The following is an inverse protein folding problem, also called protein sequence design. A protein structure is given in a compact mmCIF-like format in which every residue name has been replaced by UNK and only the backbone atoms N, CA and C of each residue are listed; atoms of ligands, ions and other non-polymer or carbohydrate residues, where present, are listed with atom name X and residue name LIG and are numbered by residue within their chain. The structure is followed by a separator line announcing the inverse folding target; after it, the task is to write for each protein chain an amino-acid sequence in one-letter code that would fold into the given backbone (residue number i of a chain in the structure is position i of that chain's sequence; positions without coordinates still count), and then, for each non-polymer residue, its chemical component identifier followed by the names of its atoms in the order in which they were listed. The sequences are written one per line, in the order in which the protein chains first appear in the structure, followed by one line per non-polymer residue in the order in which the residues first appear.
data_IF_102831050833
#
_entry.id   IF_102831050833
#
_cell.length_a   1.000
_cell.length_b   1.000
_cell.length_c   1.000
_cell.angle_alpha   90.00
_cell.angle_beta   90.00
_cell.angle_gamma   90.00
#
_symmetry.space_group_name_H-M   'P 1'
#
loop_
_entity.id
_entity.type
_entity.pdbx_description
1 polymer ?
#
# COMPACT_ATOMS: atom_id res chain seq x y z
N UNK A 1 -11.02 -18.03 -37.55
CA UNK A 1 -11.40 -17.51 -36.44
C UNK A 1 -9.59 -17.36 -36.21
N UNK A 2 -9.15 -16.31 -36.30
CA UNK A 2 -7.29 -16.60 -35.52
C UNK A 2 -7.26 -16.82 -34.42
N UNK A 3 -6.92 -17.92 -33.60
CA UNK A 3 -6.43 -18.71 -32.41
C UNK A 3 -4.76 -17.80 -31.86
N UNK A 4 -5.10 -16.45 -31.70
CA UNK A 4 -3.79 -15.84 -31.41
C UNK A 4 -3.25 -16.08 -29.65
N UNK A 5 -2.02 -17.22 -29.51
CA UNK A 5 -1.82 -17.39 -28.10
C UNK A 5 -1.63 -15.98 -27.50
N UNK A 6 -2.30 -16.07 -26.13
CA UNK A 6 -1.63 -15.25 -24.92
C UNK A 6 -0.90 -15.71 -24.28
N UNK A 7 -0.32 -14.19 -23.67
CA UNK A 7 0.12 -15.26 -21.93
C UNK A 7 -0.77 -14.53 -20.90
N UNK A 8 -1.15 -15.36 -19.86
CA UNK A 8 -1.60 -15.02 -19.07
C UNK A 8 -1.36 -15.57 -17.83
N UNK A 9 -1.12 -14.18 -16.82
CA UNK A 9 -0.87 -14.65 -15.82
C UNK A 9 -2.25 -14.35 -14.67
N UNK A 10 -2.18 -15.82 -13.77
CA UNK A 10 -2.93 -15.82 -13.13
C UNK A 10 -3.21 -15.04 -11.21
N UNK A 11 -3.55 -14.24 -11.02
CA UNK A 11 -3.82 -13.64 -10.07
C UNK A 11 -4.81 -14.03 -8.98
N UNK A 12 -4.41 -14.47 -7.98
CA UNK A 12 -5.29 -15.05 -6.81
C UNK A 12 -6.10 -13.46 -5.86
N UNK A 13 -4.78 -12.13 -5.89
CA UNK A 13 -5.36 -10.84 -5.28
C UNK A 13 -6.13 -10.30 -5.95
N UNK A 14 -6.41 -10.44 -7.36
CA UNK A 14 -7.43 -9.41 -7.91
C UNK A 14 -8.91 -9.81 -7.93
N UNK A 15 -9.43 -8.76 -7.91
CA UNK A 15 -11.06 -8.67 -8.35
C UNK A 15 -11.16 -9.07 -9.13
N UNK A 16 -10.77 -8.58 -10.52
CA UNK A 16 -11.03 -8.42 -11.66
C UNK A 16 -10.11 -9.28 -12.70
N UNK A 17 -10.33 -9.22 -13.88
CA UNK A 17 -9.36 -9.82 -15.05
C UNK A 17 -9.07 -8.60 -15.68
N UNK A 18 -7.27 -8.49 -16.29
CA UNK A 18 -7.54 -7.49 -17.10
C UNK A 18 -6.82 -8.07 -18.45
N UNK A 19 -6.87 -6.89 -19.29
CA UNK A 19 -5.81 -6.71 -20.95
C UNK A 19 -5.33 -5.69 -21.33
N UNK A 20 -4.53 -6.39 -21.43
CA UNK A 20 -2.81 -4.85 -21.56
C UNK A 20 -3.12 -4.75 -23.07
N UNK A 21 -3.09 -2.81 -22.99
CA UNK A 21 -3.78 -1.65 -23.78
C UNK A 21 -3.10 -1.68 -24.74
N UNK A 22 -2.00 -3.23 -25.12
CA UNK A 22 -1.85 -3.12 -26.39
C UNK A 22 -1.76 -4.33 -27.02
N UNK A 23 -2.45 -4.74 -26.31
CA UNK A 23 -3.54 -6.08 -27.12
C UNK A 23 -5.01 -6.42 -27.55
N UNK A 24 -5.58 -5.21 -27.71
CA UNK A 24 -7.05 -4.75 -28.28
C UNK A 24 -6.86 -4.17 -29.74
N UNK A 25 -5.87 -3.41 -29.69
CA UNK A 25 -5.66 -2.63 -31.30
C UNK A 25 -5.54 -3.77 -32.30
N UNK A 26 -5.10 -5.22 -31.99
CA UNK A 26 -4.47 -6.06 -32.88
C UNK A 26 -5.94 -7.67 -32.79
N UNK A 27 -7.28 -7.23 -31.78
CA UNK A 27 -8.16 -8.58 -32.56
C UNK A 27 -9.41 -7.55 -32.80
N UNK A 28 -10.00 -6.52 -32.87
CA UNK A 28 -10.60 -5.80 -33.06
C UNK A 28 -12.27 -5.55 -32.32
N UNK A 29 -11.59 -6.20 -31.13
CA UNK A 29 -12.82 -6.50 -30.12
C UNK A 29 -13.33 -4.97 -29.85
N UNK A 30 -14.76 -4.64 -29.50
CA UNK A 30 -15.54 -3.35 -29.33
C UNK A 30 -15.36 -3.14 -28.13
N UNK A 31 -14.58 -2.09 -27.74
CA UNK A 31 -14.43 -1.76 -26.12
C UNK A 31 -15.70 -0.86 -25.85
N UNK A 32 -16.32 -1.34 -24.79
CA UNK A 32 -17.70 -0.37 -24.28
C UNK A 32 -16.36 0.41 -22.95
N UNK A 33 -16.84 1.77 -23.14
CA UNK A 33 -16.52 3.04 -22.53
C UNK A 33 -17.71 2.49 -21.02
N UNK A 34 -16.91 2.98 -20.05
CA UNK A 34 -17.80 2.47 -18.72
C UNK A 34 -18.41 3.59 -18.40
N UNK A 35 -19.43 4.06 -18.20
CA UNK A 35 -20.72 4.65 -17.76
C UNK A 35 -20.45 5.49 -16.55
N UNK A 36 -19.42 4.64 -15.74
CA UNK A 36 -19.00 4.87 -13.94
C UNK A 36 -17.67 5.21 -14.23
N UNK A 37 -16.69 6.23 -13.92
CA UNK A 37 -15.28 5.94 -12.96
C UNK A 37 -14.85 4.88 -12.00
N UNK A 38 -14.59 3.61 -13.05
CA UNK A 38 -14.25 2.57 -12.21
C UNK A 38 -12.57 2.41 -11.94
N UNK A 39 -12.02 2.85 -10.46
CA UNK A 39 -11.02 2.96 -10.55
C UNK A 39 -10.09 1.45 -9.57
N UNK A 40 -9.18 1.17 -10.29
CA UNK A 40 -8.38 -0.22 -9.65
C UNK A 40 -7.30 -0.06 -9.22
N UNK A 41 -6.98 -0.19 -7.92
CA UNK A 41 -5.90 -0.40 -7.07
C UNK A 41 -4.78 -1.45 -7.47
N UNK A 42 -3.72 -1.13 -8.09
CA UNK A 42 -2.64 -1.64 -8.55
C UNK A 42 -2.32 -2.66 -7.21
N UNK A 43 -1.45 -3.75 -7.51
CA UNK A 43 -0.66 -4.22 -6.54
C UNK A 43 0.61 -2.93 -5.76
N UNK A 44 0.92 -2.01 -6.62
CA UNK A 44 1.77 -0.98 -5.95
C UNK A 44 0.51 0.27 -4.82
N UNK A 45 -0.59 -0.01 -4.87
CA UNK A 45 -1.32 0.28 -4.11
C UNK A 45 -1.94 1.79 -5.06
N UNK A 46 -1.65 2.07 -6.11
CA UNK A 46 -1.86 3.21 -6.98
C UNK A 46 -3.23 3.10 -7.25
N UNK A 47 -3.97 4.11 -7.50
CA UNK A 47 -5.61 4.27 -8.27
C UNK A 47 -5.20 4.25 -9.72
N UNK A 48 -5.70 3.33 -10.65
CA UNK A 48 -5.45 3.83 -12.02
C UNK A 48 -6.99 3.40 -12.42
N UNK A 49 -7.12 4.50 -13.15
CA UNK A 49 -8.75 4.67 -13.98
C UNK A 49 -8.77 3.88 -15.30
N UNK A 50 -9.73 3.05 -14.92
CA UNK A 50 -10.03 2.30 -16.35
C UNK A 50 -11.63 2.63 -16.86
N UNK A 51 -10.97 2.98 -18.00
CA UNK A 51 -11.70 3.74 -18.91
C UNK A 51 -12.76 2.83 -19.60
N UNK A 52 -12.14 1.66 -20.19
CA UNK A 52 -12.76 0.65 -20.85
C UNK A 52 -12.74 -0.69 -20.44
N UNK A 53 -13.53 -1.43 -20.71
CA UNK A 53 -14.24 -2.84 -20.76
C UNK A 53 -14.57 -3.64 -22.19
N UNK A 54 -14.16 -4.97 -21.96
CA UNK A 54 -14.19 -5.84 -23.04
C UNK A 54 -15.08 -6.64 -22.92
N UNK A 55 -16.52 -6.61 -22.85
CA UNK A 55 -17.46 -7.86 -22.45
C UNK A 55 -17.37 -9.57 -22.94
N UNK A 56 -17.63 -10.15 -22.45
CA UNK A 56 -17.65 -11.39 -22.98
C UNK A 56 -16.88 -11.55 -24.02
N UNK A 57 -15.76 -11.48 -23.48
CA UNK A 57 -14.32 -12.35 -24.49
C UNK A 57 -14.35 -13.34 -24.30
N UNK A 58 -14.22 -14.00 -25.24
CA UNK A 58 -14.43 -15.53 -25.87
C UNK A 58 -12.56 -15.81 -25.40
N UNK A 59 -12.55 -16.90 -24.11
CA UNK A 59 -11.06 -17.41 -24.03
C UNK A 59 -11.25 -18.90 -23.99
N UNK A 60 -10.37 -19.44 -25.10
CA UNK A 60 -10.17 -20.68 -24.96
C UNK A 60 -8.45 -21.29 -24.41
N UNK A 61 -9.57 -22.55 -23.20
CA UNK A 61 -7.79 -22.70 -22.07
C UNK A 61 -8.13 -24.42 -22.48
N UNK A 62 -6.99 -24.88 -23.12
CA UNK A 62 -7.12 -26.39 -23.21
C UNK A 62 -8.65 -26.79 -23.96
N UNK A 63 -8.91 -26.23 -25.07
CA UNK A 63 -9.89 -26.46 -25.53
C UNK A 63 -11.34 -26.23 -24.82
N UNK A 64 -11.16 -25.73 -23.67
CA UNK A 64 -12.87 -24.76 -23.04
C UNK A 64 -12.84 -23.73 -23.53
N UNK A 65 -14.19 -23.12 -24.07
CA UNK A 65 -14.03 -21.48 -24.31
C UNK A 65 -15.21 -21.10 -23.05
N UNK A 66 -14.40 -20.02 -22.60
CA UNK A 66 -15.28 -19.09 -21.48
C UNK A 66 -15.43 -17.70 -22.26
N UNK A 67 -16.16 -17.17 -21.79
CA UNK A 67 -16.57 -15.59 -21.50
C UNK A 67 -16.25 -14.84 -20.75
N UNK A 68 -15.40 -13.80 -20.86
CA UNK A 68 -14.59 -12.64 -19.18
C UNK A 68 -15.01 -11.40 -19.57
N UNK A 69 -15.20 -10.77 -19.16
CA UNK A 69 -15.01 -9.42 -19.13
C UNK A 69 -13.36 -9.17 -18.50
N UNK A 70 -13.14 -8.08 -19.90
CA UNK A 70 -11.90 -7.76 -19.39
C UNK A 70 -11.42 -6.27 -19.25
N UNK A 71 -10.91 -5.61 -18.50
CA UNK A 71 -10.49 -4.71 -17.91
C UNK A 71 -9.49 -3.99 -18.97
N UNK A 72 -8.91 -2.68 -19.39
CA UNK A 72 -8.05 -2.34 -20.33
C UNK A 72 -6.92 -1.59 -19.03
N UNK A 73 -5.87 -2.37 -18.73
CA UNK A 73 -4.69 -1.81 -17.94
C UNK A 73 -3.66 -1.85 -18.53
N UNK A 74 -2.90 -0.57 -18.60
CA UNK A 74 -1.38 -0.57 -19.33
C UNK A 74 -0.37 -1.38 -18.35
N UNK A 75 -0.25 -2.97 -19.04
CA UNK A 75 1.29 -3.64 -18.26
C UNK A 75 1.79 -4.18 -19.63
N UNK A 76 2.90 -4.61 -19.26
CA UNK A 76 3.54 -5.22 -20.27
C UNK A 76 3.96 -6.41 -20.39
N UNK A 77 4.51 -7.20 -19.32
CA UNK A 77 4.66 -8.49 -18.89
C UNK A 77 3.73 -9.62 -19.47
N UNK A 78 2.66 -9.51 -19.51
CA UNK A 78 1.80 -10.25 -20.24
C UNK A 78 0.95 -9.75 -20.82
N UNK A 79 -0.15 -10.50 -21.84
CA UNK A 79 -1.44 -9.84 -22.62
C UNK A 79 -2.57 -9.82 -21.80
N UNK A 80 -2.55 -10.83 -20.52
CA UNK A 80 -3.88 -11.23 -20.03
C UNK A 80 -3.88 -11.01 -18.00
N UNK A 81 -4.39 -10.44 -17.22
CA UNK A 81 -3.98 -11.19 -16.34
C UNK A 81 -5.40 -11.29 -15.65
N UNK A 82 -5.89 -12.51 -15.27
CA UNK A 82 -6.71 -13.36 -15.09
C UNK A 82 -7.04 -13.26 -13.22
N UNK A 83 -8.10 -13.07 -12.71
CA UNK A 83 -8.37 -12.30 -11.15
C UNK A 83 -9.12 -13.59 -11.10
N UNK A 84 -9.97 -12.83 -9.83
CA UNK A 84 -10.51 -14.22 -8.72
C UNK A 84 -12.34 -14.28 -9.36
N UNK A 85 -12.50 -13.99 -10.26
CA UNK A 85 -13.90 -13.60 -10.75
C UNK A 85 -14.64 -15.01 -11.50
N UNK A 86 -13.28 -15.89 -11.50
CA UNK A 86 -13.44 -17.05 -11.92
C UNK A 86 -12.85 -17.90 -11.64
N UNK A 87 -12.12 -18.11 -10.36
CA UNK A 87 -11.30 -18.91 -9.17
C UNK A 87 -11.97 -19.34 -8.25
N UNK A 88 -12.19 -21.17 -8.05
CA UNK A 88 -13.25 -21.81 -7.37
C UNK A 88 -12.41 -22.35 -6.44
N UNK A 89 -11.04 -22.69 -6.31
CA UNK A 89 -9.67 -23.66 -5.80
C UNK A 89 -8.59 -23.56 -6.50
N UNK A 90 -7.37 -23.45 -5.32
CA UNK A 90 -6.48 -23.56 -5.70
C UNK A 90 -5.31 -24.62 -5.00
N UNK A 91 -5.14 -25.54 -5.68
CA UNK A 91 -4.64 -26.68 -4.66
C UNK A 91 -2.98 -26.58 -5.25
N UNK A 92 -2.16 -26.28 -4.28
CA UNK A 92 -0.64 -25.65 -4.39
C UNK A 92 0.08 -27.03 -4.83
N UNK A 93 -0.60 -28.37 -3.52
CA UNK A 93 -0.18 -29.68 -3.28
C UNK A 93 0.20 -30.91 -4.72
N UNK A 94 -1.39 -30.37 -6.07
CA UNK A 94 -1.23 -30.99 -6.68
C UNK A 94 -1.08 -30.44 -8.09
N UNK A 95 -0.79 -28.82 -8.23
CA UNK A 95 -0.37 -27.91 -8.97
C UNK A 95 -1.75 -27.77 -10.04
N UNK A 96 -2.87 -27.91 -9.05
CA UNK A 96 -4.28 -27.78 -9.26
C UNK A 96 -4.56 -26.45 -9.44
N UNK A 97 -5.30 -25.91 -10.77
CA UNK A 97 -6.28 -24.55 -10.50
C UNK A 97 -7.78 -25.31 -10.67
N UNK A 98 -8.47 -25.25 -9.90
CA UNK A 98 -9.94 -24.89 -10.40
C UNK A 98 -10.78 -24.14 -10.81
N UNK A 99 -11.24 -24.15 -12.12
CA UNK A 99 -12.14 -23.03 -12.44
C UNK A 99 -13.85 -22.56 -12.80
N UNK A 100 -13.95 -21.87 -12.05
CA UNK A 100 -15.81 -21.96 -12.20
C UNK A 100 -16.43 -21.77 -14.11
N UNK A 101 -17.28 -22.65 -14.49
CA UNK A 101 -17.03 -22.78 -15.68
C UNK A 101 -18.74 -21.80 -15.98
N UNK A 102 -19.83 -22.25 -15.56
CA UNK A 102 -21.26 -21.97 -14.91
C UNK A 102 -21.56 -22.17 -13.44
N UNK A 103 -22.65 -22.15 -13.29
CA UNK A 103 -23.01 -21.92 -11.61
C UNK A 103 -23.25 -23.11 -11.11
N UNK A 104 -22.99 -24.51 -12.03
CA UNK A 104 -22.58 -25.69 -11.26
C UNK A 104 -21.31 -26.15 -11.66
N UNK A 105 -20.48 -25.65 -13.01
CA UNK A 105 -19.85 -26.76 -13.42
C UNK A 105 -18.50 -26.47 -13.40
N UNK A 106 -17.57 -27.09 -12.69
CA UNK A 106 -16.09 -26.69 -12.72
C UNK A 106 -15.21 -27.44 -13.25
N UNK A 107 -14.03 -27.04 -14.34
CA UNK A 107 -13.25 -27.21 -14.60
C UNK A 107 -11.26 -27.21 -13.92
N UNK A 108 -10.81 -28.23 -13.86
CA UNK A 108 -9.17 -28.54 -13.19
C UNK A 108 -8.79 -28.34 -14.34
N UNK A 109 -7.86 -27.37 -14.54
CA UNK A 109 -6.16 -27.18 -15.45
C UNK A 109 -5.90 -28.05 -14.19
N UNK A 110 -4.70 -29.45 -14.46
CA UNK A 110 -3.71 -29.77 -14.03
C UNK A 110 -2.39 -29.02 -15.05
N UNK A 111 -1.20 -28.61 -14.39
CA UNK A 111 -0.16 -28.16 -15.21
C UNK A 111 0.21 -29.61 -15.59
N UNK A 112 0.19 -29.65 -16.91
CA UNK A 112 0.83 -30.72 -17.70
C UNK A 112 1.89 -29.59 -18.60
N UNK A 113 3.15 -30.28 -17.89
CA UNK A 113 4.57 -29.60 -18.28
C UNK A 113 3.96 -29.47 -19.49
N UNK A 114 4.30 -28.49 -20.71
CA UNK A 114 4.72 -27.87 -21.97
C UNK A 114 6.03 -26.72 -21.78
N UNK A 115 7.00 -27.63 -22.47
CA UNK A 115 7.91 -26.57 -22.54
C UNK A 115 8.37 -25.66 -23.31
N UNK A 116 7.44 -24.75 -23.09
CA UNK A 116 7.72 -23.02 -23.56
C UNK A 116 8.26 -22.10 -22.67
N UNK A 117 8.53 -22.78 -21.52
CA UNK A 117 9.88 -21.69 -20.31
C UNK A 117 10.69 -22.84 -19.93
N UNK A 118 11.83 -22.95 -20.99
CA UNK A 118 12.98 -23.38 -20.77
C UNK A 118 14.14 -22.82 -19.71
N UNK A 119 13.59 -21.81 -19.40
CA UNK A 119 14.22 -20.57 -18.00
C UNK A 119 13.95 -20.65 -16.99
N UNK A 120 12.73 -21.18 -16.82
CA UNK A 120 11.95 -20.63 -15.77
C UNK A 120 11.78 -21.39 -14.58
N UNK A 121 12.66 -21.37 -13.45
CA UNK A 121 12.12 -22.64 -12.59
C UNK A 121 11.39 -21.92 -11.35
N UNK A 122 10.91 -22.95 -10.89
CA UNK A 122 10.22 -22.74 -9.43
C UNK A 122 10.91 -22.05 -8.21
N UNK A 123 10.33 -20.87 -7.84
CA UNK A 123 11.09 -21.38 -6.13
C UNK A 123 11.77 -22.07 -5.44
N UNK A 124 10.83 -22.89 -5.18
CA UNK A 124 11.65 -24.45 -4.61
C UNK A 124 12.84 -24.81 -5.78
N UNK A 125 12.76 -24.72 -6.58
CA UNK A 125 13.66 -25.19 -7.69
C UNK A 125 15.00 -24.52 -7.21
N UNK A 126 14.69 -22.80 -7.43
CA UNK A 126 15.44 -22.16 -6.80
C UNK A 126 16.18 -22.41 -5.26
N UNK A 127 15.75 -22.23 -4.48
CA UNK A 127 15.88 -22.98 -3.15
C UNK A 127 16.95 -23.99 -3.50
N UNK A 128 16.49 -24.82 -3.39
CA UNK A 128 17.77 -26.40 -3.81
C UNK A 128 18.79 -26.28 -4.00
N UNK A 129 18.88 -25.36 -5.43
CA UNK A 129 19.96 -25.50 -6.06
C UNK A 129 20.75 -24.03 -5.49
N UNK A 130 20.57 -23.38 -4.83
CA UNK A 130 21.22 -22.02 -3.71
C UNK A 130 21.84 -23.14 -2.39
N UNK A 131 21.04 -24.21 -1.64
CA UNK A 131 21.49 -25.02 -0.85
C UNK A 131 22.46 -26.25 -1.91
N UNK A 132 22.63 -26.14 -3.08
CA UNK A 132 23.81 -27.11 -3.84
C UNK A 132 25.15 -26.29 -3.73
N UNK A 133 24.81 -24.99 -3.20
CA UNK A 133 26.21 -24.20 -3.24
C UNK A 133 26.21 -23.69 -5.20
N UNK A 134 25.04 -23.60 -5.94
CA UNK A 134 25.31 -22.88 -7.51
C UNK A 134 24.92 -21.60 -6.95
N UNK A 135 25.65 -20.89 -8.11
CA UNK A 135 26.40 -19.50 -7.91
C UNK A 135 24.96 -18.90 -8.31
N UNK A 136 24.14 -18.18 -7.64
CA UNK A 136 22.50 -17.33 -7.85
C UNK A 136 23.21 -15.80 -7.76
N UNK A 137 22.66 -15.32 -8.91
CA UNK A 137 22.87 -13.76 -9.72
C UNK A 137 21.15 -13.09 -9.09
N UNK A 138 20.81 -12.74 -8.25
CA UNK A 138 19.74 -11.23 -8.15
C UNK A 138 20.07 -10.37 -9.16
N UNK A 139 18.86 -10.92 -9.84
CA UNK A 139 18.77 -9.42 -11.27
C UNK A 139 17.59 -8.54 -10.29
N UNK A 140 17.27 -7.78 -9.61
CA UNK A 140 16.70 -6.89 -8.80
C UNK A 140 16.41 -5.63 -10.25
N UNK A 141 15.07 -5.14 -10.83
CA UNK A 141 14.67 -4.00 -11.74
C UNK A 141 14.15 -3.20 -10.52
N UNK A 142 15.64 -2.46 -10.13
CA UNK A 142 14.84 -1.26 -9.59
C UNK A 142 14.13 -0.08 -10.54
N UNK A 143 13.14 0.17 -10.24
CA UNK A 143 12.37 0.98 -11.30
C UNK A 143 12.51 1.94 -10.33
N UNK A 144 13.25 2.71 -11.96
CA UNK A 144 13.92 4.26 -10.95
C UNK A 144 12.59 5.14 -12.36
N UNK A 145 12.12 4.66 -12.73
CA UNK A 145 10.43 5.46 -13.53
C UNK A 145 9.15 5.20 -12.32
N UNK A 146 9.21 4.46 -11.41
CA UNK A 146 8.22 5.14 -9.97
C UNK A 146 8.79 6.52 -9.17
N UNK A 147 10.20 6.82 -9.59
CA UNK A 147 10.83 7.91 -9.22
C UNK A 147 10.40 8.99 -10.45
N UNK A 148 10.70 8.66 -11.57
CA UNK A 148 10.15 9.84 -12.81
C UNK A 148 8.47 9.67 -12.96
N UNK A 149 7.87 8.69 -13.08
CA UNK A 149 6.19 9.12 -13.12
C UNK A 149 5.47 10.05 -12.11
N UNK A 150 6.23 9.90 -11.01
CA UNK A 150 5.60 10.64 -9.98
C UNK A 150 6.08 12.11 -9.81
N UNK A 151 8.00 12.01 -10.01
CA UNK A 151 8.80 13.30 -9.42
C UNK A 151 8.85 13.35 -11.03
N UNK A 152 9.19 13.09 -11.92
CA UNK A 152 9.24 13.84 -13.42
C UNK A 152 8.15 14.88 -13.62
N UNK A 153 6.82 14.90 -13.39
CA UNK A 153 5.89 16.04 -13.70
C UNK A 153 6.05 17.03 -12.66
N UNK A 154 6.70 16.78 -11.42
CA UNK A 154 6.51 17.91 -9.83
C UNK A 154 8.30 18.27 -9.79
N UNK A 155 8.98 19.30 -10.36
CA UNK A 155 10.03 19.67 -10.18
C UNK A 155 10.67 19.69 -8.78
N UNK A 156 9.73 20.45 -8.12
CA UNK A 156 9.78 20.52 -6.38
C UNK A 156 10.04 19.32 -5.95
N UNK A 157 9.52 18.00 -6.04
CA UNK A 157 9.49 16.63 -5.37
C UNK A 157 11.15 16.07 -5.68
N UNK A 158 12.00 16.44 -6.78
CA UNK A 158 13.31 16.35 -7.41
C UNK A 158 14.11 16.89 -6.52
N UNK A 159 13.61 18.58 -6.41
CA UNK A 159 14.70 19.00 -5.47
C UNK A 159 15.05 18.76 -3.50
N UNK A 160 13.48 17.78 -3.22
CA UNK A 160 13.12 17.34 -1.74
C UNK A 160 13.43 16.06 -2.06
N UNK A 161 14.34 15.20 -2.89
CA UNK A 161 14.32 13.73 -2.75
C UNK A 161 14.81 13.37 -0.92
N UNK A 162 15.65 14.02 -0.88
CA UNK A 162 15.53 13.90 0.77
C UNK A 162 15.25 13.83 1.86
N UNK A 163 13.68 14.28 1.81
CA UNK A 163 12.63 14.64 2.70
C UNK A 163 11.90 13.09 2.47
N UNK A 164 11.96 12.39 1.24
CA UNK A 164 11.41 11.39 1.04
C UNK A 164 11.74 9.85 1.43
N UNK A 165 11.44 8.89 2.30
CA UNK A 165 12.25 7.94 2.43
C UNK A 165 11.19 6.61 2.74
N UNK A 166 11.82 5.40 2.28
CA UNK A 166 11.05 4.45 2.59
C UNK A 166 11.48 3.79 3.80
N UNK A 167 12.51 4.21 4.66
CA UNK A 167 12.80 3.85 5.50
C UNK A 167 13.40 4.56 6.78
N UNK A 168 13.06 5.08 7.77
CA UNK A 168 13.88 6.27 8.70
C UNK A 168 15.27 5.85 8.31
N UNK A 169 16.11 6.99 8.77
CA UNK A 169 17.61 7.09 8.23
C UNK A 169 18.48 6.90 9.71
N UNK A 170 17.66 6.84 11.10
CA UNK A 170 18.03 6.95 12.08
C UNK A 170 17.14 7.33 13.34
N UNK A 171 17.47 8.37 14.29
CA UNK A 171 16.90 8.95 14.89
C UNK A 171 17.20 10.34 14.30
N UNK A 172 16.27 11.41 15.09
CA UNK A 172 16.34 12.99 14.02
C UNK A 172 17.53 13.42 15.10
N UNK A 173 18.32 14.43 14.84
CA UNK A 173 19.03 15.38 16.13
C UNK A 173 17.74 15.69 16.82
N UNK A 174 19.04 16.12 18.05
CA UNK A 174 18.16 16.69 19.40
C UNK A 174 17.16 18.16 18.78
N UNK A 175 15.92 18.13 19.40
CA UNK A 175 14.69 19.46 19.04
C UNK A 175 15.15 20.52 20.24
N UNK A 176 14.02 21.38 19.87
CA UNK A 176 14.02 22.58 21.03
C UNK A 176 12.96 21.74 22.15
N UNK A 177 11.71 20.61 21.57
CA UNK A 177 11.13 20.01 22.50
C UNK A 177 11.67 18.83 22.63
N UNK A 178 11.73 18.41 24.01
CA UNK A 178 11.87 16.93 24.55
C UNK A 178 10.39 16.67 24.96
N UNK A 179 10.63 15.38 24.56
CA UNK A 179 8.94 14.37 25.14
C UNK A 179 9.08 13.48 26.26
N UNK A 180 8.95 14.41 27.50
CA UNK A 180 8.68 14.19 28.90
C UNK A 180 7.45 13.03 29.30
N UNK A 181 7.69 12.23 29.80
CA UNK A 181 6.69 11.16 30.11
C UNK A 181 6.45 11.15 31.84
N UNK A 182 5.59 12.35 32.33
CA UNK A 182 5.53 12.10 33.61
C UNK A 182 4.35 11.50 34.14
N UNK A 183 4.63 10.46 35.31
CA UNK A 183 4.31 9.78 36.06
C UNK A 183 3.49 9.81 37.70
N UNK A 184 2.20 9.28 37.53
CA UNK A 184 1.98 10.15 39.50
C UNK A 184 3.00 9.96 39.97
N UNK A 185 2.33 10.67 40.93
CA UNK A 185 3.48 10.86 42.50
C UNK A 185 3.31 9.42 43.35
N UNK A 186 4.34 8.53 43.34
CA UNK A 186 4.20 7.53 44.36
C UNK A 186 3.74 6.01 43.59
N UNK A 187 3.82 5.86 42.38
CA UNK A 187 3.66 4.96 42.00
C UNK A 187 4.82 4.01 42.18
N UNK A 188 4.42 2.59 42.30
CA UNK A 188 5.26 1.61 42.13
C UNK A 188 6.28 1.14 40.86
N UNK A 189 7.20 0.72 41.11
CA UNK A 189 8.10 0.06 39.80
C UNK A 189 7.38 -1.10 39.12
N UNK A 190 7.34 -1.03 38.22
CA UNK A 190 6.27 -1.98 37.47
C UNK A 190 7.35 -2.73 36.29
N UNK A 191 7.76 -3.99 36.51
CA UNK A 191 8.23 -5.10 35.94
C UNK A 191 7.24 -6.15 35.01
N UNK A 192 6.78 -6.36 33.62
CA UNK A 192 6.20 -6.94 33.52
C UNK A 192 6.42 -8.10 33.11
N UNK A 193 6.48 -9.71 33.71
CA UNK A 193 7.28 -10.74 32.59
C UNK A 193 6.91 -10.85 31.61
N UNK A 194 8.52 -11.61 30.43
CA UNK A 194 7.55 -11.57 29.06
C UNK A 194 6.36 -12.47 28.88
N UNK A 195 5.30 -12.44 27.52
CA UNK A 195 4.16 -13.34 27.70
C UNK A 195 4.97 -14.25 27.18
N UNK A 196 4.61 -15.74 27.69
CA UNK A 196 5.33 -17.40 26.80
C UNK A 196 4.46 -16.92 25.28
N UNK A 197 5.68 -17.66 24.25
CA UNK A 197 5.80 -17.62 23.15
C UNK A 197 6.08 -18.59 22.78
N UNK A 198 5.31 -18.86 21.39
CA UNK A 198 5.63 -20.42 20.55
C UNK A 198 7.09 -20.11 20.02
N UNK A 199 8.40 -21.17 19.65
CA UNK A 199 8.91 -20.72 19.23
C UNK A 199 9.22 -20.13 17.45
N UNK A 200 8.38 -20.01 16.95
CA UNK A 200 7.78 -19.13 15.48
C UNK A 200 8.55 -17.60 15.97
N UNK A 201 7.86 -17.44 17.05
CA UNK A 201 7.39 -15.75 17.71
C UNK A 201 8.95 -15.24 18.50
N UNK A 202 9.54 -16.01 18.82
CA UNK A 202 10.63 -16.09 19.60
C UNK A 202 11.69 -15.72 18.62
N UNK A 203 11.75 -17.07 17.67
CA UNK A 203 12.66 -16.39 16.56
C UNK A 203 12.72 -14.91 16.23
N UNK A 204 11.42 -14.55 15.73
CA UNK A 204 11.39 -13.50 15.51
C UNK A 204 11.45 -12.02 16.41
N UNK A 205 11.49 -12.33 17.61
CA UNK A 205 11.58 -11.28 19.16
C UNK A 205 12.92 -11.16 19.35
N UNK A 206 14.14 -12.23 18.62
CA UNK A 206 15.48 -11.61 18.73
C UNK A 206 15.60 -10.68 17.77
N UNK A 207 15.59 -10.75 16.13
CA UNK A 207 15.91 -10.37 15.22
C UNK A 207 15.14 -8.84 15.00
N UNK A 208 13.39 -8.87 15.17
CA UNK A 208 13.60 -7.63 15.22
C UNK A 208 14.28 -6.17 16.58
N UNK A 209 14.08 -6.57 17.48
CA UNK A 209 15.35 -5.62 18.55
C UNK A 209 16.35 -5.46 18.06
N UNK A 210 16.86 -6.75 17.65
CA UNK A 210 17.96 -6.37 16.73
C UNK A 210 18.38 -5.82 15.89
N UNK A 211 17.35 -5.54 15.04
CA UNK A 211 17.98 -4.10 13.68
C UNK A 211 17.28 -3.07 13.93
N UNK A 212 16.26 -2.82 15.37
CA UNK A 212 15.93 -1.67 16.19
C UNK A 212 17.16 -1.59 16.72
N UNK A 213 17.84 -2.24 17.09
CA UNK A 213 19.79 -1.80 17.84
C UNK A 213 20.41 -1.29 16.36
N UNK A 214 20.57 -1.95 15.58
CA UNK A 214 21.70 -1.73 14.56
C UNK A 214 21.18 -0.85 14.12
N UNK A 215 19.66 0.17 13.77
CA UNK A 215 19.58 1.59 13.72
C UNK A 215 19.78 2.31 14.89
N UNK A 216 20.56 2.23 15.95
CA UNK A 216 20.51 3.05 16.90
C UNK A 216 19.21 3.40 17.49
N UNK A 217 17.66 3.06 16.98
CA UNK A 217 16.42 3.41 17.14
C UNK A 217 16.35 2.95 19.05
N UNK A 218 16.66 1.76 19.39
CA UNK A 218 16.25 1.53 20.75
C UNK A 218 18.40 1.46 21.72
N UNK A 219 18.43 1.24 22.52
CA UNK A 219 19.80 0.46 23.16
C UNK A 219 19.13 -0.36 24.55
N UNK A 220 20.24 -0.80 25.10
CA UNK A 220 20.08 -2.09 26.19
C UNK A 220 19.80 -1.17 27.22
N UNK A 221 19.01 -1.43 27.68
CA UNK A 221 18.78 -0.62 29.07
C UNK A 221 18.74 -1.95 30.89
N UNK A 222 18.64 -1.57 31.62
CA UNK A 222 18.57 -1.61 32.93
C UNK A 222 18.01 -1.31 34.19
N UNK A 223 16.54 -0.70 33.16
CA UNK A 223 15.50 -0.10 33.77
C UNK A 223 14.76 -0.95 34.88
N UNK A 224 14.62 0.01 35.98
CA UNK A 224 13.36 -0.82 36.58
C UNK A 224 11.94 -1.24 36.59
N UNK A 225 12.03 -0.23 34.83
CA UNK A 225 10.44 -0.23 34.31
C UNK A 225 11.21 -1.79 33.15
N UNK A 226 9.39 -2.28 33.15
CA UNK A 226 9.76 -2.86 31.84
C UNK A 226 8.07 -3.44 31.39
N UNK A 227 8.07 -3.34 29.86
CA UNK A 227 6.78 -3.40 29.38
C UNK A 227 7.15 -5.02 28.77
N UNK A 228 5.95 -6.26 28.91
CA UNK A 228 5.49 -6.98 27.90
C UNK A 228 6.01 -6.61 26.38
N UNK A 229 5.99 -7.72 25.67
CA UNK A 229 5.97 -7.68 24.13
C UNK A 229 5.12 -8.76 24.01
N UNK A 230 4.15 -8.02 22.65
CA UNK A 230 3.02 -9.53 21.70
C UNK A 230 3.59 -9.04 20.26
N UNK A 231 3.28 -9.95 19.77
CA UNK A 231 3.15 -9.86 17.93
C UNK A 231 2.13 -10.32 17.13
N UNK A 232 1.48 -9.52 16.78
CA UNK A 232 0.35 -9.60 15.56
C UNK A 232 0.58 -9.57 14.22
N UNK A 233 -0.32 -10.04 13.68
CA UNK A 233 -0.13 -10.64 12.47
C UNK A 233 -0.95 -9.51 11.66
N UNK A 234 -0.63 -8.82 10.89
CA UNK A 234 -0.88 -7.91 9.68
C UNK A 234 -1.27 -8.88 8.58
N UNK A 235 -2.04 -7.97 7.84
CA UNK A 235 -3.07 -8.22 7.01
C UNK A 235 -2.36 -9.09 6.14
N UNK A 236 -1.05 -8.56 5.58
CA UNK A 236 -0.04 -9.02 4.31
C UNK A 236 0.87 -9.94 4.99
N UNK A 237 0.29 -11.12 6.11
CA UNK A 237 1.06 -11.98 6.90
C UNK A 237 2.69 -11.36 7.23
N UNK A 238 2.49 -10.34 7.89
CA UNK A 238 4.05 -9.68 8.26
C UNK A 238 3.59 -9.56 9.76
N UNK A 239 4.15 -10.44 10.84
CA UNK A 239 4.40 -10.36 11.87
C UNK A 239 4.91 -9.03 12.78
N UNK A 240 4.36 -7.90 13.79
CA UNK A 240 4.57 -6.59 13.95
C UNK A 240 4.94 -7.10 15.59
N UNK A 241 5.96 -6.79 16.26
CA UNK A 241 6.32 -6.57 17.51
C UNK A 241 5.67 -5.42 17.87
N UNK A 242 4.87 -5.47 19.08
CA UNK A 242 4.33 -4.35 19.55
C UNK A 242 4.65 -4.64 21.27
N UNK A 243 4.87 -3.38 21.71
CA UNK A 243 5.21 -3.49 23.34
C UNK A 243 3.60 -3.01 24.14
N UNK A 244 3.22 -3.89 24.91
CA UNK A 244 2.23 -3.33 25.38
C UNK A 244 3.05 -2.32 26.64
N UNK A 245 2.10 -1.15 26.84
CA UNK A 245 2.24 0.01 27.32
C UNK A 245 0.76 0.08 28.28
N UNK A 246 0.37 -0.79 28.15
CA UNK A 246 -1.26 -0.47 29.05
C UNK A 246 -1.44 -0.41 30.25
N UNK A 247 -0.53 -1.25 31.06
CA UNK A 247 -0.14 -1.05 32.46
C UNK A 247 0.62 0.39 32.46
N UNK A 248 1.55 0.79 31.80
CA UNK A 248 2.28 2.08 32.11
C UNK A 248 1.37 3.09 31.77
N UNK A 249 0.52 2.95 30.46
CA UNK A 249 -0.13 4.22 30.70
C UNK A 249 -1.16 4.35 31.53
N UNK A 250 -1.62 3.44 32.43
CA UNK A 250 -2.08 3.77 33.43
C UNK A 250 -2.02 4.93 34.82
N UNK A 251 -0.03 4.62 34.97
CA UNK A 251 0.36 5.00 35.68
C UNK A 251 1.07 6.66 35.46
N UNK A 252 0.95 7.07 33.93
CA UNK A 252 1.14 8.03 33.15
C UNK A 252 0.20 9.17 33.66
N UNK A 253 0.63 10.82 33.21
CA UNK A 253 0.07 11.53 33.74
C UNK A 253 -0.34 12.03 32.48
N UNK A 254 -1.99 11.89 31.98
CA UNK A 254 -2.72 12.19 31.06
C UNK A 254 -1.94 14.10 30.60
N UNK A 255 -1.17 14.25 29.25
CA UNK A 255 -0.73 15.50 28.92
C UNK A 255 -2.20 15.67 28.09
N UNK A 256 -2.90 16.53 27.64
CA UNK A 256 -4.15 16.85 27.00
C UNK A 256 -3.29 17.91 26.06
N UNK A 257 -2.83 17.39 25.06
CA UNK A 257 -3.18 18.78 23.74
C UNK A 257 -4.21 18.93 23.10
N UNK A 258 -4.60 20.06 23.12
CA UNK A 258 -5.55 20.39 22.33
C UNK A 258 -5.27 19.91 20.86
N UNK A 259 -5.91 18.91 20.30
CA UNK A 259 -6.27 18.91 19.02
C UNK A 259 -7.58 19.94 18.34
N UNK A 260 -7.01 20.48 16.90
CA UNK A 260 -7.98 20.94 15.99
C UNK A 260 -9.30 20.12 15.86
N UNK A 261 -10.27 20.34 16.29
CA UNK A 261 -11.62 19.89 15.73
C UNK A 261 -11.84 20.46 14.58
N UNK A 262 -11.76 19.56 13.58
CA UNK A 262 -12.36 19.74 12.35
C UNK A 262 -13.75 20.01 12.23
N UNK A 263 -14.06 21.27 12.59
CA UNK A 263 -15.74 21.61 12.14
C UNK A 263 -14.95 22.65 10.83
N UNK A 264 -15.62 21.92 9.97
CA UNK A 264 -15.74 22.63 8.30
C UNK A 264 -15.80 23.73 8.41
N UNK A 265 -14.92 24.94 8.95
CA UNK A 265 -15.06 26.45 8.58
C UNK A 265 -13.19 26.35 7.72
N UNK A 266 -13.15 25.30 6.87
CA UNK A 266 -12.09 25.46 6.08
C UNK A 266 -12.18 27.05 5.20
N UNK A 267 -11.36 27.81 5.47
CA UNK A 267 -11.54 29.08 4.85
C UNK A 267 -11.30 28.82 3.03
N UNK A 268 -12.68 29.09 2.38
CA UNK A 268 -13.59 28.67 1.17
C UNK A 268 -12.50 29.92 0.28
N UNK A 269 -11.49 30.84 1.21
CA UNK A 269 -10.51 31.72 0.25
C UNK A 269 -9.52 31.46 0.51
N UNK A 270 -8.37 31.47 -0.20
CA UNK A 270 -6.91 31.22 0.06
C UNK A 270 -6.17 29.99 0.08
N UNK A 271 -4.97 30.49 0.24
CA UNK A 271 -4.15 29.01 0.64
C UNK A 271 -4.33 28.82 1.57
N UNK A 272 -4.08 27.58 2.16
CA UNK A 272 -4.21 26.73 3.47
C UNK A 272 -3.38 25.69 3.58
N UNK A 273 -2.05 25.63 4.17
CA UNK A 273 -1.43 24.16 4.76
C UNK A 273 -2.18 23.74 5.66
N UNK A 274 -3.04 22.49 6.05
CA UNK A 274 -3.81 22.17 7.03
C UNK A 274 -2.76 21.05 7.76
N UNK A 275 -2.48 20.74 8.74
CA UNK A 275 -1.64 19.56 9.15
C UNK A 275 -2.58 19.16 10.83
N UNK A 276 -3.13 18.27 10.23
CA UNK A 276 -3.50 17.30 11.62
C UNK A 276 -2.55 15.96 11.93
N UNK A 277 -1.82 16.21 13.30
CA UNK A 277 -0.71 14.97 13.55
C UNK A 277 0.06 14.65 12.62
N UNK A 278 0.43 13.45 12.09
CA UNK A 278 1.21 13.18 10.81
C UNK A 278 0.76 13.28 9.00
N UNK A 279 -0.60 14.05 8.38
CA UNK A 279 -1.28 14.29 7.59
C UNK A 279 -1.29 15.77 7.65
N UNK A 280 -0.39 15.74 6.43
CA UNK A 280 -0.30 17.57 6.00
C UNK A 280 -1.41 17.64 4.24
N UNK A 281 -2.06 18.68 4.14
CA UNK A 281 -3.27 18.87 2.99
C UNK A 281 -2.79 19.94 2.99
N UNK A 282 -2.09 20.11 1.71
CA UNK A 282 -1.56 21.51 0.57
C UNK A 282 -2.68 21.56 -0.31
N UNK A 283 -3.17 22.95 0.32
CA UNK A 283 -4.35 23.47 -1.45
C UNK A 283 -4.46 24.69 -1.40
N UNK A 284 -4.43 24.88 -3.09
CA UNK A 284 -4.27 26.46 -3.23
C UNK A 284 -5.33 26.33 -4.88
N UNK A 285 -6.44 27.18 -4.88
CA UNK A 285 -6.57 27.72 -6.48
C UNK A 285 -6.12 28.06 -7.62
N UNK A 286 -4.90 28.26 -7.20
CA UNK A 286 -3.83 28.97 -8.86
C UNK A 286 -2.70 27.48 -8.77
N UNK A 287 -2.18 26.81 -9.65
CA UNK A 287 -1.38 25.70 -10.08
C UNK A 287 -0.07 26.60 -9.38
N UNK A 288 0.38 27.39 -10.12
CA UNK A 288 1.92 27.72 -9.44
C UNK A 288 1.88 28.42 -8.15
N UNK A 289 0.94 29.34 -7.56
CA UNK A 289 0.80 29.36 -6.28
C UNK A 289 1.03 28.15 -5.28
N UNK A 290 0.13 26.97 -5.39
CA UNK A 290 0.47 25.77 -5.06
C UNK A 290 1.91 25.08 -5.15
N UNK A 291 2.87 25.16 -5.92
CA UNK A 291 4.27 24.74 -6.11
C UNK A 291 4.92 25.21 -5.11
N UNK A 292 4.48 26.62 -5.26
CA UNK A 292 5.79 27.52 -3.96
C UNK A 292 5.26 27.08 -2.93
N UNK A 293 4.05 26.96 -2.47
CA UNK A 293 3.69 26.70 -1.08
C UNK A 293 3.98 25.17 -0.68
N UNK A 294 3.85 24.19 -1.71
CA UNK A 294 4.49 22.98 -1.74
C UNK A 294 5.90 22.66 -0.98
N UNK A 295 6.82 23.74 -1.85
CA UNK A 295 8.27 23.94 -1.62
C UNK A 295 8.17 24.25 -0.31
N UNK A 296 7.60 25.39 0.38
CA UNK A 296 8.04 25.62 1.72
C UNK A 296 7.80 24.99 2.47
N UNK A 297 6.75 24.25 2.41
CA UNK A 297 5.96 22.88 3.38
C UNK A 297 7.74 22.02 3.13
N UNK A 298 7.77 21.68 2.40
CA UNK A 298 8.64 20.41 2.12
C UNK A 298 10.20 20.83 2.57
N UNK A 299 10.35 22.51 2.73
CA UNK A 299 11.82 22.71 2.87
C UNK A 299 11.86 22.61 4.78
N UNK A 300 10.25 23.02 5.21
CA UNK A 300 10.17 23.31 6.89
C UNK A 300 10.29 21.76 7.04
N UNK A 301 9.76 20.58 6.11
CA UNK A 301 10.31 19.21 6.82
C UNK A 301 11.59 18.77 7.00
N UNK A 302 12.61 19.15 5.64
CA UNK A 302 13.36 19.21 5.52
C UNK A 302 14.80 20.11 6.81
N UNK A 303 14.21 21.39 6.89
CA UNK A 303 15.51 21.93 8.10
C UNK A 303 15.01 21.12 9.73
N UNK A 304 13.26 20.67 9.37
CA UNK A 304 13.17 20.26 10.92
C UNK A 304 13.52 19.00 10.76
N UNK A 305 14.25 17.86 9.81
CA UNK A 305 14.59 16.48 9.72
C UNK A 305 12.97 15.87 9.95
N UNK A 306 12.08 16.41 9.20
CA UNK A 306 10.92 15.33 9.22
C UNK A 306 11.04 14.45 7.78
N UNK A 307 10.49 13.40 7.96
CA UNK A 307 10.46 12.18 6.92
C UNK A 307 9.56 11.74 6.53
N UNK A 308 8.85 11.74 4.83
CA UNK A 308 7.14 11.72 4.26
C UNK A 308 7.56 10.45 3.90
N UNK A 309 6.54 9.65 3.77
CA UNK A 309 6.45 8.38 3.10
C UNK A 309 6.03 8.57 1.57
N UNK A 310 6.90 9.10 0.74
CA UNK A 310 6.23 9.02 -0.72
C UNK A 310 4.65 8.06 -1.44
N UNK A 311 5.38 6.37 -0.93
CA UNK A 311 4.07 5.53 -0.92
C UNK A 311 3.28 6.17 -0.55
N UNK A 312 2.67 6.69 0.33
CA UNK A 312 1.28 7.16 0.96
C UNK A 312 1.38 8.65 0.63
N UNK A 313 1.93 9.33 -0.06
CA UNK A 313 1.65 11.00 -0.89
C UNK A 313 0.82 10.81 -2.01
N UNK A 314 -0.26 11.88 -2.07
CA UNK A 314 -1.09 11.75 -3.40
C UNK A 314 -0.58 13.49 -3.87
N UNK A 315 -0.36 13.87 -4.95
CA UNK A 315 0.29 15.14 -5.68
C UNK A 315 -0.86 15.57 -6.71
N UNK A 316 -0.99 16.80 -7.00
CA UNK A 316 -1.59 17.14 -8.08
C UNK A 316 -3.29 16.57 -8.27
N UNK A 317 -3.86 16.26 -7.12
CA UNK A 317 -5.27 15.79 -7.34
C UNK A 317 -5.91 17.51 -7.24
N UNK A 318 -7.05 17.06 -8.00
CA UNK A 318 -8.46 17.81 -8.10
C UNK A 318 -9.21 17.51 -6.88
N UNK A 319 -9.07 16.32 -5.99
CA UNK A 319 -9.65 16.33 -5.11
C UNK A 319 -9.05 15.27 -4.18
N UNK A 320 -9.37 15.38 -3.06
CA UNK A 320 -8.39 14.49 -2.08
C UNK A 320 -9.08 13.76 -0.80
N UNK A 321 -8.81 12.70 -0.25
CA UNK A 321 -9.73 12.54 0.90
C UNK A 321 -8.90 12.84 1.86
N UNK A 322 -9.33 13.80 3.06
CA UNK A 322 -8.18 14.02 4.01
C UNK A 322 -9.38 13.98 5.44
N UNK A 323 -8.86 13.19 6.11
CA UNK A 323 -9.65 12.67 7.81
C UNK A 323 -10.72 11.95 7.10
N UNK A 324 -11.08 11.49 6.12
CA UNK A 324 -12.45 10.99 6.24
C UNK A 324 -13.64 11.85 5.04
N UNK A 325 -12.99 13.14 5.26
CA UNK A 325 -13.93 14.63 4.17
C UNK A 325 -13.46 14.06 2.90
N UNK A 326 -14.15 14.23 1.82
CA UNK A 326 -13.76 15.07 0.41
C UNK A 326 -13.00 16.62 0.38
N UNK A 327 -12.38 16.67 -0.25
CA UNK A 327 -11.56 18.13 -0.08
C UNK A 327 -11.62 18.39 -1.77
N UNK A 328 -12.36 18.95 -2.44
CA UNK A 328 -12.80 19.53 -3.90
C UNK A 328 -12.42 20.60 -4.49
N UNK A 329 -12.55 21.37 -5.34
CA UNK A 329 -12.46 22.65 -5.57
C UNK A 329 -14.04 23.07 -5.59
N UNK A 330 -15.31 23.15 -5.32
CA UNK A 330 -16.18 23.26 -4.79
C UNK A 330 -16.90 22.94 -3.11
N UNK A 331 -15.39 22.78 -2.24
CA UNK A 331 -14.99 23.05 -0.98
C UNK A 331 -15.65 21.06 -0.24
N UNK A 332 -15.69 21.50 0.48
CA UNK A 332 -16.25 19.89 1.78
C UNK A 332 -17.73 19.41 1.06
N UNK A 333 -18.35 18.41 0.46
CA UNK A 333 -19.56 18.22 0.34
C UNK A 333 -20.12 18.18 2.04
N UNK A 334 -20.87 18.51 2.41
CA UNK A 334 -21.32 18.81 3.90
C UNK A 334 -22.56 17.51 3.42
N UNK A 335 -22.39 16.51 4.08
CA UNK A 335 -22.90 15.28 4.88
C UNK A 335 -24.56 15.62 4.41
N UNK A 336 -24.99 15.04 3.53
CA UNK A 336 -26.58 15.21 3.50
C UNK A 336 -27.36 15.05 4.51
N UNK A 337 -26.61 14.36 5.66
CA UNK A 337 -27.96 14.42 6.65
C UNK A 337 -28.08 15.16 7.64
N UNK A 338 -26.99 15.84 7.63
CA UNK A 338 -26.82 17.33 8.39
C UNK A 338 -28.16 18.58 7.85
N UNK A 339 -28.59 18.35 6.58
CA UNK A 339 -29.95 19.59 5.60
C UNK A 339 -30.50 18.94 6.02
N UNK A 340 -31.27 18.69 7.06
CA UNK A 340 -32.68 19.09 8.00
C UNK A 340 -33.02 20.04 8.18
N UNK A 341 -33.72 20.72 8.30
CA UNK A 341 -33.90 21.95 8.73
C UNK A 341 -34.30 21.73 9.65
N UNK A 342 -34.17 22.32 11.06
CA UNK A 342 -34.59 22.59 12.15
C UNK A 342 -35.81 23.53 11.99
N UNK A 343 -37.21 22.73 12.19
CA UNK A 343 -37.96 23.45 12.21
C UNK A 343 -38.28 22.95 13.32
N UNK A 344 -39.09 24.85 13.52
CA UNK A 344 -39.16 25.28 15.11
C UNK A 344 -41.41 24.94 15.52
#
# INVERSE_FOLDING_TARGET
MHLFPYFAFIDCGSTHSYISGSVPSNLGILAEDTSSELFVISPLRQFVQVSKVFRRCSLEVQGFVFLIDLMELLFREFDLILGMDWLVGLDSESKRVTFKFRDSDEFVMVDKHRDYLSNVISALVAKKLVHKRCDVYLAYVHDTNFMESVVGGIHTIKDFSNVFFYKLPGLPSDREVEFEIEVLLGTTLVSITLYCMAAKKLKKLKLQPQELLDRGLIQPSVSSWGASVLFLRKKDNFMRMLVDYCQLNKLMVNNKYPLPKLKIDLPVSGSVVIVFIDDILVYYKIEDEHDEHLRMVLHILHEKEFYVKLSKCEFWLSEVMFMGYMVSPEGIPVDPKKKEPILD
#
